data_IF_992604045706
#
_entry.id   IF_992604045706
#
_cell.length_a   1.000
_cell.length_b   1.000
_cell.length_c   1.000
_cell.angle_alpha   90.00
_cell.angle_beta   90.00
_cell.angle_gamma   90.00
#
_symmetry.space_group_name_H-M   'P 1'
#
loop_
_entity.id
_entity.type
_entity.pdbx_description
1 polymer ?
#
# COMPACT_ATOMS: atom_id res chain seq x y z
N UNK A 1 -50.82 -4.39 -40.97
CA UNK A 1 -51.05 -6.36 -41.21
C UNK A 1 -50.16 -6.46 -40.73
N UNK A 2 -50.69 -6.53 -39.39
CA UNK A 2 -50.78 -8.38 -38.38
C UNK A 2 -49.63 -8.24 -37.83
N UNK A 3 -49.88 -8.05 -36.39
CA UNK A 3 -50.95 -8.62 -35.17
C UNK A 3 -50.23 -10.51 -35.47
N UNK A 4 -49.54 -10.51 -34.13
CA UNK A 4 -49.89 -11.02 -32.88
C UNK A 4 -49.29 -11.75 -31.90
N UNK A 5 -49.53 -11.24 -30.98
CA UNK A 5 -49.14 -11.72 -29.22
C UNK A 5 -50.53 -13.02 -29.25
N UNK A 6 -50.49 -13.96 -28.11
CA UNK A 6 -49.47 -13.97 -26.98
C UNK A 6 -49.26 -14.98 -25.99
N UNK A 7 -48.83 -15.14 -24.73
CA UNK A 7 -48.73 -15.72 -23.85
C UNK A 7 -48.51 -17.01 -23.24
N UNK A 8 -47.70 -17.28 -22.45
CA UNK A 8 -47.21 -18.29 -21.36
C UNK A 8 -46.77 -18.14 -19.96
N UNK A 9 -48.05 -17.99 -18.99
CA UNK A 9 -47.91 -17.91 -17.40
C UNK A 9 -47.74 -19.04 -17.23
N UNK A 10 -46.11 -19.28 -16.49
CA UNK A 10 -46.48 -20.46 -15.65
C UNK A 10 -46.04 -20.10 -13.89
N UNK A 11 -46.94 -20.32 -13.47
CA UNK A 11 -47.15 -20.01 -11.89
C UNK A 11 -46.17 -21.73 -11.01
N UNK A 12 -45.36 -21.63 -10.39
CA UNK A 12 -45.02 -23.11 -9.36
C UNK A 12 -45.07 -22.11 -8.49
N UNK A 13 -45.93 -22.63 -7.09
CA UNK A 13 -45.95 -22.35 -5.95
C UNK A 13 -45.26 -23.94 -5.22
N UNK A 14 -43.99 -22.80 -4.21
CA UNK A 14 -43.56 -23.38 -3.31
C UNK A 14 -43.57 -24.13 -2.17
N UNK A 15 -43.72 -25.16 -1.68
CA UNK A 15 -44.36 -25.58 -0.39
C UNK A 15 -43.07 -25.29 0.75
N UNK A 16 -43.72 -24.56 2.07
CA UNK A 16 -42.78 -24.61 3.08
C UNK A 16 -43.17 -25.85 3.57
N UNK A 17 -41.71 -25.81 4.26
CA UNK A 17 -41.45 -27.08 5.23
C UNK A 17 -41.25 -26.42 6.97
N UNK A 18 -42.38 -26.68 7.57
CA UNK A 18 -42.06 -26.61 9.04
C UNK A 18 -41.45 -27.34 9.74
N UNK A 19 -40.19 -27.34 10.00
CA UNK A 19 -39.21 -27.91 11.34
C UNK A 19 -39.86 -27.78 12.34
N UNK A 20 -40.39 -28.90 13.02
CA UNK A 20 -40.79 -28.88 14.48
C UNK A 20 -39.74 -29.20 15.62
N UNK A 21 -40.15 -28.46 16.78
CA UNK A 21 -38.80 -28.06 17.22
C UNK A 21 -39.27 -29.42 18.74
N UNK A 22 -38.49 -30.61 18.66
CA UNK A 22 -39.06 -31.42 19.86
C UNK A 22 -38.26 -31.05 21.26
N UNK A 23 -39.13 -30.83 22.32
CA UNK A 23 -38.27 -30.46 23.70
C UNK A 23 -38.28 -31.73 24.46
N UNK A 24 -36.84 -31.79 24.79
CA UNK A 24 -36.54 -33.21 25.65
C UNK A 24 -37.08 -32.78 26.87
N UNK A 25 -37.98 -33.07 27.90
CA UNK A 25 -37.92 -33.04 28.72
C UNK A 25 -36.98 -34.23 29.82
N UNK A 26 -35.74 -34.09 30.57
CA UNK A 26 -34.98 -34.57 31.07
C UNK A 26 -36.00 -33.95 32.87
N UNK A 27 -36.33 -35.42 33.83
CA UNK A 27 -36.54 -35.78 34.74
C UNK A 27 -35.72 -35.60 36.02
N UNK A 28 -35.36 -34.89 36.70
CA UNK A 28 -34.83 -34.92 37.71
C UNK A 28 -34.77 -35.83 39.06
N UNK A 29 -34.40 -36.65 39.22
CA UNK A 29 -34.65 -37.80 40.50
C UNK A 29 -33.73 -36.66 41.97
N UNK A 30 -34.62 -36.73 42.65
CA UNK A 30 -34.33 -35.79 44.04
C UNK A 30 -33.03 -37.36 44.60
N UNK A 31 -31.75 -37.15 44.85
CA UNK A 31 -31.21 -38.02 45.94
C UNK A 31 -30.45 -36.82 47.10
N UNK A 32 -31.44 -36.79 48.25
CA UNK A 32 -31.04 -36.17 49.11
C UNK A 32 -29.93 -36.88 50.12
N UNK A 33 -28.73 -36.10 49.98
CA UNK A 33 -27.50 -36.13 50.10
C UNK A 33 -27.08 -35.33 51.48
N UNK A 34 -27.04 -35.16 52.47
CA UNK A 34 -26.40 -34.48 53.28
C UNK A 34 -25.07 -33.59 53.19
N UNK A 35 -25.45 -32.27 53.19
CA UNK A 35 -24.38 -31.31 53.11
C UNK A 35 -23.18 -30.99 54.18
N UNK A 36 -21.90 -31.54 53.89
CA UNK A 36 -20.90 -30.98 54.86
C UNK A 36 -20.74 -29.50 54.09
N UNK A 37 -20.97 -28.16 55.22
CA UNK A 37 -20.81 -27.00 54.93
C UNK A 37 -18.98 -26.92 54.57
N UNK A 38 -18.32 -26.87 53.48
CA UNK A 38 -17.26 -27.09 53.47
C UNK A 38 -17.46 -25.18 52.78
N UNK A 39 -16.65 -24.47 53.29
CA UNK A 39 -16.58 -22.81 53.33
C UNK A 39 -15.02 -22.96 52.21
N UNK A 40 -15.61 -22.84 51.19
CA UNK A 40 -15.26 -22.53 49.65
C UNK A 40 -14.54 -20.85 50.01
N UNK A 41 -13.16 -21.05 50.34
CA UNK A 41 -12.77 -19.55 50.22
C UNK A 41 -12.76 -19.21 48.93
N UNK A 42 -13.76 -18.08 48.41
CA UNK A 42 -13.83 -17.64 47.28
C UNK A 42 -12.53 -16.51 46.72
N UNK A 43 -11.22 -17.45 46.57
CA UNK A 43 -10.43 -17.06 46.00
C UNK A 43 -10.18 -15.93 44.92
N UNK A 44 -10.84 -14.54 45.38
CA UNK A 44 -10.28 -13.66 44.43
C UNK A 44 -8.85 -13.90 43.48
N UNK A 45 -9.13 -14.39 42.10
CA UNK A 45 -8.30 -14.58 41.26
C UNK A 45 -7.84 -12.99 40.81
N UNK A 46 -6.69 -12.73 41.60
CA UNK A 46 -6.20 -11.14 41.52
C UNK A 46 -5.50 -11.27 39.97
N UNK A 47 -6.54 -10.70 38.56
CA UNK A 47 -5.73 -10.61 37.64
C UNK A 47 -4.68 -9.62 37.63
N UNK A 48 -3.66 -10.41 37.79
CA UNK A 48 -2.24 -9.43 37.95
C UNK A 48 -2.41 -8.62 36.64
N UNK A 49 -2.51 -6.61 37.12
CA UNK A 49 -2.85 -6.20 36.07
C UNK A 49 -1.37 -5.97 35.24
N UNK A 50 -1.97 -6.13 33.85
CA UNK A 50 -0.97 -6.53 32.80
C UNK A 50 -0.18 -5.74 33.13
N UNK A 51 0.85 -5.30 32.89
CA UNK A 51 2.39 -4.08 32.84
C UNK A 51 2.19 -3.79 31.33
N UNK A 52 2.10 -2.61 30.98
CA UNK A 52 2.52 -2.35 29.56
C UNK A 52 4.30 -2.39 29.42
N UNK A 53 4.92 -3.43 28.40
CA UNK A 53 6.20 -3.60 28.14
C UNK A 53 6.97 -1.55 28.33
N UNK A 54 7.95 -2.20 28.49
CA UNK A 54 9.16 -0.74 28.90
C UNK A 54 9.00 -0.24 27.73
N UNK A 55 9.26 -0.42 26.31
CA UNK A 55 9.57 -0.19 25.47
C UNK A 55 7.90 1.09 24.80
N UNK A 56 6.02 0.03 25.47
CA UNK A 56 5.30 0.73 24.58
C UNK A 56 5.13 2.27 25.81
N UNK A 57 5.81 2.44 26.86
CA UNK A 57 5.47 3.68 27.16
C UNK A 57 6.84 4.79 27.04
N UNK A 58 7.38 4.51 25.83
CA UNK A 58 8.82 5.64 25.13
C UNK A 58 7.41 6.64 25.02
N UNK A 59 8.05 7.95 24.85
CA UNK A 59 7.32 9.06 24.37
C UNK A 59 7.86 9.21 22.96
N UNK A 60 7.23 9.99 21.99
CA UNK A 60 7.70 9.93 20.89
C UNK A 60 7.61 8.79 19.73
N UNK A 61 8.38 8.69 18.40
CA UNK A 61 8.12 7.33 17.62
C UNK A 61 8.56 6.23 18.37
N UNK A 62 8.02 5.53 18.05
CA UNK A 62 8.46 4.04 18.38
C UNK A 62 9.25 3.36 17.24
N UNK A 63 10.21 2.67 17.35
CA UNK A 63 11.09 1.85 16.39
C UNK A 63 10.58 0.85 16.24
N UNK A 64 10.21 0.11 15.07
CA UNK A 64 9.71 -1.24 14.53
C UNK A 64 10.51 -2.46 15.30
N UNK A 65 12.00 -2.12 14.84
CA UNK A 65 13.54 -2.79 15.25
C UNK A 65 13.04 -2.80 17.05
N UNK A 66 12.81 -2.27 17.91
CA UNK A 66 13.21 -2.23 19.45
C UNK A 66 11.71 -2.71 19.97
N UNK A 67 10.84 -3.59 18.54
CA UNK A 67 9.21 -4.13 19.54
C UNK A 67 9.18 -5.52 19.02
N UNK A 68 8.62 -5.83 19.35
CA UNK A 68 7.79 -7.53 18.98
C UNK A 68 7.14 -6.88 17.31
N UNK A 69 7.36 -7.62 16.24
CA UNK A 69 6.52 -7.55 15.30
C UNK A 69 5.30 -8.00 15.15
N UNK A 70 4.55 -8.82 16.09
CA UNK A 70 3.67 -8.49 16.47
C UNK A 70 3.10 -8.03 18.29
N UNK A 71 2.20 -7.23 18.03
CA UNK A 71 1.80 -6.63 19.36
C UNK A 71 0.16 -6.78 19.51
N UNK A 72 -0.28 -7.00 20.43
CA UNK A 72 -1.53 -7.26 21.12
C UNK A 72 -1.73 -5.80 21.70
N UNK A 73 -3.03 -5.20 21.11
CA UNK A 73 -3.63 -3.70 21.29
C UNK A 73 -3.77 -3.80 23.17
N UNK A 74 -4.06 -5.40 23.85
CA UNK A 74 -4.21 -5.70 24.97
C UNK A 74 -3.21 -5.18 26.02
N UNK A 75 -1.75 -5.01 25.48
CA UNK A 75 -0.54 -5.06 25.93
C UNK A 75 0.04 -3.82 25.53
N UNK A 76 -0.28 -3.44 24.53
CA UNK A 76 0.34 -1.90 23.93
C UNK A 76 -0.33 -1.41 23.28
N UNK A 77 -1.62 -0.84 23.56
CA UNK A 77 -2.38 0.29 22.03
C UNK A 77 -1.41 1.35 21.40
N UNK A 78 -0.81 0.61 19.77
CA UNK A 78 -0.23 1.74 19.22
C UNK A 78 -0.97 2.37 18.33
N UNK A 79 -2.39 2.52 18.23
CA UNK A 79 -3.19 3.63 17.55
C UNK A 79 -3.09 4.80 17.69
N UNK A 80 -2.99 5.80 16.82
CA UNK A 80 -2.53 7.01 16.71
C UNK A 80 -0.94 6.98 16.98
N UNK A 81 0.07 6.35 17.21
CA UNK A 81 1.44 6.15 17.54
C UNK A 81 2.25 6.27 16.51
N UNK A 82 2.99 7.21 16.24
CA UNK A 82 3.96 7.10 15.10
C UNK A 82 5.40 5.84 15.18
N UNK A 83 5.34 4.68 14.56
CA UNK A 83 5.90 3.61 14.37
C UNK A 83 6.98 3.86 13.05
N UNK A 84 8.45 4.10 13.51
CA UNK A 84 9.48 4.35 12.70
C UNK A 84 10.11 2.93 11.69
N UNK A 85 9.88 2.66 10.96
CA UNK A 85 10.66 1.48 10.18
C UNK A 85 12.76 1.47 9.88
N UNK A 86 13.35 1.11 8.85
CA UNK A 86 14.38 1.33 8.05
C UNK A 86 14.32 3.03 7.59
N UNK A 87 15.93 3.31 7.63
CA UNK A 87 16.32 4.59 6.62
C UNK A 87 15.24 5.85 7.19
N UNK A 88 14.72 6.09 8.28
CA UNK A 88 13.65 7.43 8.77
C UNK A 88 12.53 6.99 8.39
N UNK A 89 12.34 6.33 7.09
CA UNK A 89 10.60 5.99 6.87
C UNK A 89 9.40 5.62 7.83
N UNK A 90 8.75 6.25 8.34
CA UNK A 90 7.83 5.91 9.22
C UNK A 90 6.13 6.27 8.90
N UNK A 91 5.45 5.57 10.25
CA UNK A 91 3.70 5.51 9.93
C UNK A 91 3.16 5.83 10.81
N UNK A 92 2.13 6.78 11.01
CA UNK A 92 1.11 6.56 12.27
C UNK A 92 0.21 5.47 11.99
N UNK A 93 0.13 4.74 13.36
CA UNK A 93 -0.83 3.74 13.36
C UNK A 93 -2.21 4.12 13.11
N UNK A 94 -3.00 3.54 12.41
CA UNK A 94 -4.59 4.46 12.15
C UNK A 94 -5.65 4.39 13.09
N UNK A 95 -6.40 5.51 13.63
CA UNK A 95 -6.34 5.61 14.97
C UNK A 95 -8.13 4.65 14.95
N UNK A 96 -8.48 4.40 13.72
CA UNK A 96 -9.74 4.08 13.19
C UNK A 96 -9.49 2.22 12.66
N UNK A 97 -8.60 1.70 13.04
CA UNK A 97 -8.52 -0.18 12.77
C UNK A 97 -8.09 -0.57 11.12
N UNK A 98 -7.50 1.27 10.58
CA UNK A 98 -6.89 0.84 9.37
C UNK A 98 -5.82 0.60 9.33
N UNK A 99 -4.68 -0.31 8.21
CA UNK A 99 -3.70 -1.05 7.64
C UNK A 99 -3.07 0.02 7.34
N UNK A 100 -1.91 0.71 7.41
CA UNK A 100 -0.48 1.40 6.45
C UNK A 100 0.32 1.04 6.02
N UNK A 101 0.79 0.90 4.38
CA UNK A 101 2.08 0.77 4.30
C UNK A 101 2.56 2.07 3.53
N UNK A 102 4.00 2.05 4.15
CA UNK A 102 4.35 2.84 3.71
C UNK A 102 5.77 2.71 2.89
N UNK A 103 5.61 3.12 1.74
CA UNK A 103 7.01 3.52 0.90
C UNK A 103 8.02 4.43 0.90
N UNK A 104 9.15 4.31 0.18
CA UNK A 104 9.87 5.47 0.04
C UNK A 104 10.95 5.38 -0.91
N UNK A 105 10.91 6.03 -1.93
CA UNK A 105 11.75 5.91 -3.13
C UNK A 105 13.19 6.79 -2.69
N UNK A 106 14.34 6.13 -3.30
CA UNK A 106 15.73 6.84 -2.49
C UNK A 106 17.01 7.05 -3.65
N UNK A 107 17.61 8.11 -3.40
CA UNK A 107 18.64 7.83 -4.30
C UNK A 107 19.74 6.71 -4.06
N UNK A 108 19.94 5.86 -2.79
CA UNK A 108 20.69 4.95 -2.41
C UNK A 108 20.14 3.51 -1.68
N UNK A 109 18.71 3.54 -2.16
CA UNK A 109 17.86 2.63 -1.73
C UNK A 109 16.23 2.58 -1.99
N UNK A 110 15.53 2.09 -1.08
CA UNK A 110 14.30 1.71 -0.61
C UNK A 110 14.26 1.44 1.02
N UNK A 111 12.80 1.74 1.09
CA UNK A 111 12.46 1.48 2.83
C UNK A 111 10.88 1.37 2.14
N UNK A 112 10.50 -0.26 3.66
CA UNK A 112 8.96 -0.49 3.11
C UNK A 112 8.86 -0.21 5.00
N UNK A 113 7.91 0.20 5.52
CA UNK A 113 6.88 -0.24 6.67
C UNK A 113 5.48 -0.54 6.49
N UNK A 114 5.39 -1.38 6.64
CA UNK A 114 3.82 -2.11 7.03
C UNK A 114 3.53 -2.57 8.17
N UNK A 115 2.19 -1.94 8.57
CA UNK A 115 1.42 -2.20 10.09
C UNK A 115 0.29 -2.23 9.41
N UNK A 116 -0.26 -3.54 9.75
CA UNK A 116 -1.07 -4.25 9.82
C UNK A 116 -2.01 -4.51 11.20
N UNK A 117 -3.16 -3.60 10.96
CA UNK A 117 -4.22 -4.03 12.11
C UNK A 117 -5.22 -5.09 11.81
N UNK A 118 -5.49 -6.08 12.50
CA UNK A 118 -6.17 -7.14 12.60
C UNK A 118 -6.98 -7.22 14.20
N UNK A 119 -8.19 -5.56 13.95
CA UNK A 119 -9.57 -5.57 14.91
C UNK A 119 -9.55 -7.48 15.97
N UNK A 120 -9.92 -7.56 14.81
CA UNK A 120 -10.50 -9.11 14.87
C UNK A 120 -10.05 -9.75 16.20
N UNK A 121 -8.72 -9.68 15.87
CA UNK A 121 -7.87 -10.60 16.87
C UNK A 121 -6.75 -9.51 17.98
N UNK A 122 -7.32 -7.74 17.97
CA UNK A 122 -6.75 -7.39 18.78
C UNK A 122 -5.29 -7.24 18.44
N UNK A 123 -4.45 -7.13 17.35
CA UNK A 123 -2.99 -7.65 17.02
C UNK A 123 -2.65 -6.77 15.86
N UNK A 124 -1.69 -6.29 16.10
CA UNK A 124 -1.19 -5.13 15.29
C UNK A 124 0.41 -6.10 14.54
N UNK A 125 0.29 -6.22 13.27
CA UNK A 125 2.07 -7.03 12.96
C UNK A 125 2.82 -6.17 11.90
N UNK A 126 3.78 -5.65 12.17
CA UNK A 126 4.88 -4.79 11.77
C UNK A 126 5.43 -5.47 11.24
N UNK A 127 5.90 -4.90 10.02
CA UNK A 127 7.31 -5.54 9.06
C UNK A 127 8.18 -3.95 8.25
N UNK A 128 9.00 -3.76 8.71
CA UNK A 128 9.87 -2.88 8.21
C UNK A 128 11.08 -3.87 7.51
N UNK A 129 11.38 -3.35 6.12
CA UNK A 129 12.54 -3.39 5.45
C UNK A 129 13.17 -2.40 4.91
N UNK A 130 14.13 -2.41 4.45
CA UNK A 130 15.61 -1.24 3.92
C UNK A 130 16.50 -2.01 3.13
N UNK A 131 16.58 -1.21 1.98
CA UNK A 131 18.13 -1.43 1.26
C UNK A 131 18.65 -0.17 1.33
N UNK A 132 20.09 -0.66 0.95
CA UNK A 132 21.02 0.87 0.85
C UNK A 132 21.94 -0.29 -0.06
N UNK A 133 22.09 0.51 -1.35
CA UNK A 133 23.39 0.27 -1.83
C UNK A 133 24.71 1.11 -1.63
N UNK A 134 25.37 -0.13 -0.85
CA UNK A 134 26.69 0.48 -0.75
C UNK A 134 27.30 1.78 -1.60
N UNK A 135 27.85 2.80 -1.31
CA UNK A 135 28.49 3.52 -2.47
C UNK A 135 29.89 3.02 -2.01
N UNK A 136 30.58 2.78 -3.43
CA UNK A 136 31.95 2.77 -3.47
C UNK A 136 32.47 1.26 -2.93
N UNK A 137 32.15 -0.07 -2.75
CA UNK A 137 32.28 -1.10 -3.27
C UNK A 137 31.83 -2.16 -4.58
N UNK A 138 32.52 -2.65 -5.04
CA UNK A 138 32.47 -3.61 -6.46
C UNK A 138 31.39 -5.24 -5.44
N UNK A 139 29.99 -5.09 -5.45
CA UNK A 139 29.55 -5.93 -4.94
C UNK A 139 29.54 -7.10 -6.95
N UNK A 140 30.08 -8.59 -6.90
CA UNK A 140 29.59 -9.13 -7.63
C UNK A 140 27.80 -8.86 -8.46
N UNK A 141 28.14 -7.87 -8.96
CA UNK A 141 26.86 -7.98 -9.72
C UNK A 141 26.66 -8.94 -10.89
N UNK A 142 25.56 -9.10 -10.73
CA UNK A 142 24.92 -9.98 -12.19
C UNK A 142 24.60 -8.77 -13.05
N UNK A 143 24.69 -8.76 -14.14
CA UNK A 143 24.07 -7.73 -14.93
C UNK A 143 22.67 -7.49 -15.45
N UNK A 144 22.11 -6.68 -15.08
CA UNK A 144 20.77 -6.02 -15.32
C UNK A 144 20.28 -6.99 -16.30
N UNK A 145 19.14 -7.80 -16.20
CA UNK A 145 18.11 -8.48 -17.20
C UNK A 145 17.79 -6.76 -17.65
N UNK A 146 17.47 -7.55 -19.40
CA UNK A 146 16.48 -6.63 -20.06
C UNK A 146 14.98 -6.84 -19.56
N UNK A 147 14.58 -5.37 -18.93
CA UNK A 147 13.18 -5.12 -18.50
C UNK A 147 12.24 -5.95 -19.66
N UNK A 148 12.22 -6.09 -20.72
CA UNK A 148 11.70 -6.73 -21.82
C UNK A 148 11.38 -8.07 -21.39
N UNK A 149 12.23 -9.23 -20.64
CA UNK A 149 12.72 -10.40 -20.35
C UNK A 149 12.72 -10.30 -19.04
N UNK A 150 12.48 -10.05 -18.31
CA UNK A 150 12.66 -9.50 -17.11
C UNK A 150 11.35 -10.10 -16.44
N UNK A 151 10.47 -10.83 -15.84
CA UNK A 151 9.40 -11.12 -15.35
C UNK A 151 8.98 -11.51 -13.97
N UNK A 152 10.09 -10.76 -13.08
CA UNK A 152 10.04 -10.86 -11.72
C UNK A 152 8.94 -9.72 -10.97
N UNK A 153 8.27 -9.87 -10.48
CA UNK A 153 7.82 -8.90 -9.32
C UNK A 153 7.38 -9.39 -7.87
N UNK A 154 6.99 -7.99 -7.14
CA UNK A 154 6.38 -8.79 -5.97
C UNK A 154 4.87 -7.74 -5.79
N UNK A 155 4.48 -8.10 -4.57
CA UNK A 155 3.07 -7.89 -4.52
C UNK A 155 2.52 -7.23 -3.34
N UNK A 156 2.12 -6.42 -2.79
CA UNK A 156 1.53 -5.71 -1.58
C UNK A 156 0.47 -6.35 -1.02
N UNK A 157 0.02 -6.62 0.40
CA UNK A 157 -1.13 -7.08 0.97
C UNK A 157 -2.49 -6.87 0.49
N UNK A 158 -2.67 -5.43 -0.03
CA UNK A 158 -3.63 -4.76 -0.33
C UNK A 158 -3.49 -4.09 -1.80
N UNK A 159 -4.67 -4.14 -2.08
CA UNK A 159 -4.73 -3.79 -3.43
C UNK A 159 -6.59 -3.17 -4.01
N UNK A 160 -6.44 -2.26 -5.09
CA UNK A 160 -8.11 -1.59 -5.41
C UNK A 160 -8.72 -3.18 -5.63
N UNK A 161 -10.14 -2.60 -5.85
CA UNK A 161 -11.05 -3.80 -6.27
C UNK A 161 -11.18 -3.70 -7.87
N UNK A 162 -10.54 -5.39 -8.44
CA UNK A 162 -10.62 -5.46 -9.78
C UNK A 162 -12.07 -4.64 -10.59
N UNK A 163 -11.66 -3.75 -11.72
CA UNK A 163 -12.65 -2.74 -12.37
C UNK A 163 -12.76 -1.30 -11.34
N UNK A 164 -11.89 -1.09 -10.87
CA UNK A 164 -12.26 0.45 -9.84
C UNK A 164 -11.16 1.44 -10.88
N UNK A 165 -12.30 2.70 -11.17
CA UNK A 165 -11.73 3.62 -11.07
C UNK A 165 -11.19 4.56 -9.97
N UNK A 166 -10.00 4.69 -10.17
CA UNK A 166 -9.33 5.27 -8.64
C UNK A 166 -9.60 6.69 -9.23
N UNK A 167 -10.08 7.80 -8.42
CA UNK A 167 -10.25 8.96 -8.37
C UNK A 167 -8.92 9.68 -8.08
N UNK A 168 -8.20 10.58 -8.35
CA UNK A 168 -6.77 11.33 -7.47
C UNK A 168 -6.71 12.84 -7.96
N UNK A 169 -6.00 13.49 -6.80
CA UNK A 169 -5.91 14.65 -7.26
C UNK A 169 -4.29 15.05 -7.00
N UNK A 170 -3.99 16.67 -7.79
CA UNK A 170 -2.81 17.04 -7.83
C UNK A 170 -2.55 18.03 -6.86
N UNK A 171 -1.57 18.00 -6.28
CA UNK A 171 -1.30 18.83 -5.34
C UNK A 171 0.43 19.67 -5.91
N UNK A 172 0.13 20.69 -6.23
CA UNK A 172 1.17 21.13 -6.97
C UNK A 172 2.32 21.69 -6.10
N UNK A 173 2.39 21.61 -4.85
CA UNK A 173 3.08 22.35 -3.49
C UNK A 173 2.91 23.74 -3.36
N UNK A 174 4.28 24.21 -3.02
CA UNK A 174 4.06 25.43 -2.22
C UNK A 174 4.75 26.51 -3.35
N UNK A 175 5.50 25.31 -4.03
CA UNK A 175 6.70 25.42 -5.35
C UNK A 175 6.09 25.80 -6.72
N UNK A 176 4.32 25.27 -6.83
CA UNK A 176 3.59 25.57 -8.13
C UNK A 176 4.40 24.35 -9.01
N UNK A 177 5.01 23.35 -8.70
CA UNK A 177 5.84 22.91 -9.65
C UNK A 177 4.49 22.02 -10.79
N UNK A 178 5.20 21.92 -12.32
CA UNK A 178 4.20 21.45 -13.11
C UNK A 178 3.64 19.72 -12.48
N UNK A 179 2.63 19.40 -13.05
CA UNK A 179 2.05 18.39 -12.98
C UNK A 179 2.10 17.68 -13.57
N UNK A 180 2.97 18.05 -15.14
CA UNK A 180 2.94 16.55 -16.42
C UNK A 180 3.61 15.99 -16.27
N UNK A 181 4.82 15.54 -15.52
CA UNK A 181 5.69 14.66 -15.18
C UNK A 181 4.75 13.62 -14.26
N UNK A 182 4.11 14.10 -13.47
CA UNK A 182 3.28 13.72 -12.18
C UNK A 182 2.21 12.86 -12.78
N UNK A 183 1.17 13.03 -14.07
CA UNK A 183 0.44 12.82 -14.68
C UNK A 183 0.08 11.97 -15.78
N UNK A 184 1.73 12.21 -16.33
CA UNK A 184 2.25 11.08 -17.18
C UNK A 184 2.70 9.60 -16.32
N UNK A 185 3.32 9.91 -15.53
CA UNK A 185 3.91 8.65 -14.72
C UNK A 185 2.94 7.85 -13.84
N UNK A 186 1.56 8.24 -13.52
CA UNK A 186 -0.01 7.57 -13.20
C UNK A 186 -0.32 7.07 -14.55
N UNK A 187 -0.42 7.81 -15.56
CA UNK A 187 -0.65 7.22 -16.84
C UNK A 187 -0.13 6.18 -17.11
N UNK A 188 1.10 5.96 -17.77
CA UNK A 188 1.95 5.41 -17.94
C UNK A 188 1.70 3.90 -16.97
N UNK A 189 1.64 4.01 -16.25
CA UNK A 189 1.17 2.52 -15.00
C UNK A 189 -0.33 2.45 -15.54
N UNK A 190 -0.91 2.92 -15.48
CA UNK A 190 -2.21 2.48 -16.02
C UNK A 190 -2.67 1.85 -17.08
N UNK A 191 -2.21 2.46 -17.83
CA UNK A 191 -1.83 2.27 -19.23
C UNK A 191 -0.74 1.20 -20.04
N UNK A 192 -0.40 0.92 -18.65
CA UNK A 192 0.99 -0.12 -19.28
C UNK A 192 1.82 0.04 -19.86
N UNK A 193 2.37 1.42 -20.32
CA UNK A 193 3.37 1.99 -20.90
C UNK A 193 4.34 1.23 -21.03
N UNK A 194 5.10 1.07 -22.30
CA UNK A 194 6.36 0.03 -22.38
C UNK A 194 6.89 0.13 -23.38
N UNK A 195 8.54 0.34 -23.58
CA UNK A 195 9.19 0.52 -24.57
C UNK A 195 9.70 -0.74 -25.61
N UNK A 196 9.02 -1.73 -24.58
CA UNK A 196 9.36 -3.64 -25.07
C UNK A 196 8.23 -3.49 -25.89
N UNK A 197 7.61 -3.19 -26.68
CA UNK A 197 6.64 -3.47 -27.64
C UNK A 197 6.35 -2.02 -28.62
N UNK A 198 6.07 -2.84 -29.84
CA UNK A 198 6.28 -1.41 -30.48
C UNK A 198 4.58 -0.62 -30.78
N UNK A 199 3.36 -1.04 -30.24
CA UNK A 199 2.57 -0.29 -29.91
C UNK A 199 2.57 0.95 -28.44
N UNK A 200 4.01 0.58 -27.82
CA UNK A 200 4.32 1.42 -26.61
C UNK A 200 3.19 1.10 -25.86
N UNK A 201 2.66 -0.10 -25.41
CA UNK A 201 1.73 -0.60 -24.61
C UNK A 201 1.94 -2.22 -24.46
N UNK A 202 1.41 -2.88 -23.03
CA UNK A 202 1.24 -4.25 -23.06
C UNK A 202 0.15 -4.17 -23.18
N UNK A 203 -0.29 -5.43 -23.95
CA UNK A 203 -1.73 -5.95 -24.02
C UNK A 203 -1.94 -7.39 -23.62
N UNK A 204 -3.19 -7.54 -22.59
CA UNK A 204 -4.02 -6.64 -22.55
C UNK A 204 -4.14 -6.12 -21.40
N UNK A 205 -5.09 -4.56 -21.01
CA UNK A 205 -4.45 -3.90 -19.92
C UNK A 205 -4.72 -4.48 -18.69
N UNK A 206 -4.99 -4.17 -17.67
CA UNK A 206 -5.12 -4.50 -16.41
C UNK A 206 -6.12 -3.89 -16.06
N UNK A 207 -6.94 -4.75 -15.49
CA UNK A 207 -8.46 -4.42 -15.26
C UNK A 207 -8.70 -3.02 -13.72
N UNK A 208 -8.30 -2.36 -14.01
CA UNK A 208 -8.05 -1.13 -12.99
C UNK A 208 -7.78 0.19 -13.89
N UNK A 209 -8.43 1.34 -13.56
CA UNK A 209 -8.49 2.48 -14.39
C UNK A 209 -8.04 3.69 -13.06
N UNK A 210 -7.42 4.62 -13.57
CA UNK A 210 -7.29 5.93 -13.15
C UNK A 210 -8.78 7.35 -13.68
N UNK A 211 -8.74 8.07 -12.86
CA UNK A 211 -9.47 9.33 -13.19
C UNK A 211 -8.77 10.64 -12.51
N UNK A 212 -8.22 12.06 -12.93
CA UNK A 212 -7.90 13.25 -12.79
C UNK A 212 -8.99 13.42 -12.21
N UNK A 213 -9.04 14.04 -11.21
CA UNK A 213 -10.29 14.48 -10.10
C UNK A 213 -9.88 15.84 -10.10
N UNK A 214 -9.19 16.79 -10.79
CA UNK A 214 -8.62 18.31 -10.13
C UNK A 214 -7.33 18.25 -9.44
N UNK A 215 -6.99 19.75 -9.29
CA UNK A 215 -5.57 19.96 -8.34
C UNK A 215 -6.65 20.54 -6.92
N UNK A 216 -5.76 19.73 -6.16
CA UNK A 216 -6.24 20.43 -4.78
C UNK A 216 -5.23 21.14 -4.14
N UNK A 217 -5.92 21.98 -2.99
CA UNK A 217 -4.89 22.61 -2.05
C UNK A 217 -4.49 21.68 -0.78
N UNK A 218 -5.13 20.59 -0.29
CA UNK A 218 -4.85 19.50 0.46
C UNK A 218 -3.54 18.69 0.05
N UNK A 219 -2.64 18.88 0.61
CA UNK A 219 -1.39 18.15 0.47
C UNK A 219 -1.56 16.69 0.61
N UNK A 220 -0.64 15.67 -0.01
CA UNK A 220 -0.76 14.26 0.26
C UNK A 220 -0.71 14.47 2.19
N UNK A 221 -1.15 13.01 2.82
CA UNK A 221 -1.12 13.06 4.11
C UNK A 221 0.37 12.38 4.42
N UNK A 222 1.54 12.70 3.62
CA UNK A 222 2.59 12.49 4.06
C UNK A 222 3.29 13.81 4.58
N UNK A 223 4.26 13.59 6.31
CA UNK A 223 4.33 14.63 6.64
C UNK A 223 5.74 15.25 6.18
N UNK A 224 6.52 16.27 6.76
CA UNK A 224 7.37 16.97 6.65
C UNK A 224 8.74 16.26 6.82
N UNK A 225 9.17 15.37 7.73
CA UNK A 225 9.40 13.91 7.21
C UNK A 225 9.24 12.50 6.93
N UNK A 226 8.40 12.49 5.87
CA UNK A 226 8.20 11.60 5.03
C UNK A 226 7.35 10.20 5.83
N UNK A 227 6.50 10.74 7.06
CA UNK A 227 5.79 9.91 7.68
C UNK A 227 4.85 9.97 7.61
N UNK A 228 3.89 8.66 7.22
CA UNK A 228 2.74 8.75 6.60
C UNK A 228 2.01 8.93 7.83
N UNK A 229 1.05 10.03 7.65
CA UNK A 229 -0.03 10.51 8.39
C UNK A 229 -1.62 9.82 8.51
N UNK A 230 -2.38 10.56 9.29
CA UNK A 230 -4.08 9.91 9.30
C UNK A 230 -4.10 9.99 7.50
N UNK A 231 -5.43 9.06 7.03
CA UNK A 231 -5.82 8.89 5.70
C UNK A 231 -7.05 9.90 6.09
N UNK A 232 -7.70 10.56 4.88
CA UNK A 232 -8.27 11.34 4.92
C UNK A 232 -9.88 11.02 3.45
N UNK A 233 -9.64 9.76 2.98
CA UNK A 233 -10.37 9.96 1.97
C UNK A 233 -10.02 9.73 0.58
N UNK A 234 -8.79 10.70 0.23
CA UNK A 234 -8.80 11.42 -0.90
C UNK A 234 -7.47 10.71 -1.49
N UNK A 235 -7.55 10.40 -2.58
CA UNK A 235 -6.16 10.31 -3.22
C UNK A 235 -5.29 11.50 -3.68
N UNK A 236 -4.12 11.56 -3.26
CA UNK A 236 -3.19 12.63 -3.45
C UNK A 236 -1.91 12.54 -4.05
N UNK A 237 -1.60 12.90 -5.30
CA UNK A 237 -0.06 12.87 -5.76
C UNK A 237 0.25 13.98 -6.10
N UNK A 238 1.52 14.52 -5.40
CA UNK A 238 2.39 15.90 -5.85
C UNK A 238 3.50 16.12 -5.38
N UNK A 239 3.91 17.55 -5.36
CA UNK A 239 4.61 17.79 -4.93
C UNK A 239 4.45 18.26 -3.16
N UNK A 240 5.94 18.24 -2.47
CA UNK A 240 5.62 18.52 -1.13
C UNK A 240 7.21 18.80 -0.58
N UNK A 241 7.44 19.62 0.15
CA UNK A 241 8.83 19.93 1.17
C UNK A 241 8.81 18.88 2.26
N UNK A 242 9.61 18.02 2.14
CA UNK A 242 10.02 17.32 3.23
C UNK A 242 10.85 17.34 4.35
N UNK A 243 11.93 18.76 4.71
CA UNK A 243 13.02 18.60 5.50
C UNK A 243 12.98 17.97 6.20
N UNK A 244 12.34 17.34 6.94
CA UNK A 244 12.66 16.34 7.99
C UNK A 244 13.12 14.73 7.54
N UNK A 245 12.91 14.97 6.38
CA UNK A 245 12.99 13.44 5.47
C UNK A 245 14.20 13.43 5.65
N UNK A 246 14.99 11.86 5.28
CA UNK A 246 16.27 11.22 4.83
C UNK A 246 16.47 12.72 3.73
N UNK A 247 18.36 12.88 3.27
CA UNK A 247 18.50 13.30 2.43
C UNK A 247 18.23 12.57 0.84
N UNK A 248 18.57 11.25 0.66
CA UNK A 248 17.93 10.39 -0.33
C UNK A 248 16.79 10.02 -1.04
N UNK A 249 16.01 10.81 0.06
CA UNK A 249 14.46 10.63 -0.44
C UNK A 249 14.19 11.36 -0.97
N UNK A 250 14.06 10.74 -2.54
CA UNK A 250 12.88 11.35 -3.96
C UNK A 250 11.78 11.51 -3.60
N UNK A 251 10.37 10.49 -3.11
CA UNK A 251 9.40 10.11 -3.11
C UNK A 251 8.95 9.04 -1.82
N UNK A 252 7.59 9.49 -1.29
CA UNK A 252 7.09 8.68 -0.38
C UNK A 252 5.94 8.22 -0.75
N UNK A 253 5.12 6.97 -0.80
CA UNK A 253 3.65 6.66 -1.17
C UNK A 253 3.27 5.92 0.18
N UNK A 254 2.05 6.40 0.46
CA UNK A 254 1.03 6.15 1.89
C UNK A 254 -0.12 5.62 1.37
N UNK A 255 -0.37 4.05 1.36
CA UNK A 255 -1.39 3.47 0.87
C UNK A 255 -2.50 2.66 2.43
N UNK A 256 -3.48 3.47 2.23
CA UNK A 256 -3.90 2.62 3.77
C UNK A 256 -4.91 1.77 3.20
N UNK A 257 -5.73 0.17 3.96
CA UNK A 257 -6.10 -1.06 3.62
C UNK A 257 -7.17 -1.13 4.83
N UNK A 258 -7.72 -2.00 4.68
CA UNK A 258 -8.56 -2.84 5.42
C UNK A 258 -9.06 -4.35 4.67
N UNK A 259 -7.88 -5.16 5.44
CA UNK A 259 -7.57 -7.00 4.85
C UNK A 259 -7.15 -6.54 3.57
N UNK A 260 -7.56 -6.89 2.25
CA UNK A 260 -6.76 -7.26 1.37
C UNK A 260 -7.13 -5.87 -0.01
N UNK A 261 -8.31 -4.88 0.59
CA UNK A 261 -8.55 -3.65 -0.09
C UNK A 261 -7.99 -2.53 0.29
N UNK A 262 -7.31 -2.48 -0.74
CA UNK A 262 -6.91 -0.54 -0.36
C UNK A 262 -8.24 0.45 -0.44
N UNK A 263 -8.06 1.58 -0.01
CA UNK A 263 -9.20 2.85 0.40
C UNK A 263 -8.39 4.46 0.22
N UNK A 264 -7.38 4.08 0.20
CA UNK A 264 -6.29 5.20 0.01
C UNK A 264 -4.96 5.49 -0.36
N UNK A 265 -4.56 6.23 -1.36
CA UNK A 265 -2.77 6.27 -1.65
C UNK A 265 -2.79 7.43 -1.43
N UNK A 266 -1.39 8.33 -1.34
CA UNK A 266 -1.20 9.34 -1.55
C UNK A 266 0.70 9.22 -1.81
N UNK A 267 0.93 9.86 -2.38
CA UNK A 267 2.26 10.04 -2.74
C UNK A 267 2.74 11.55 -3.12
N UNK A 268 3.99 11.92 -2.70
CA UNK A 268 4.75 12.85 -2.34
C UNK A 268 5.76 13.24 -2.88
N UNK A 269 6.26 13.90 -3.71
CA UNK A 269 7.42 13.66 -4.43
C UNK A 269 8.53 14.97 -3.90
N UNK A 270 9.62 14.98 -3.54
CA UNK A 270 10.33 15.85 -2.26
C UNK A 270 10.59 16.91 -3.34
N UNK A 271 10.44 18.00 -2.83
CA UNK A 271 10.69 19.44 -3.28
C UNK A 271 12.14 19.97 -2.76
N UNK A 272 12.60 19.51 -1.65
CA UNK A 272 13.61 19.85 -0.83
C UNK A 272 15.30 19.34 -1.22
N UNK A 273 15.73 20.23 -1.83
CA UNK A 273 17.25 19.93 -2.39
C UNK A 273 17.36 18.38 -3.43
N UNK A 274 16.27 18.47 -4.23
CA UNK A 274 15.90 17.65 -5.39
C UNK A 274 15.93 18.53 -6.51
N UNK A 275 16.94 18.10 -7.55
CA UNK A 275 16.52 18.52 -8.96
C UNK A 275 15.75 17.71 -9.72
N UNK A 276 14.60 18.18 -10.19
CA UNK A 276 13.67 17.49 -11.47
C UNK A 276 13.98 17.74 -12.51
N UNK A 277 13.71 16.78 -13.82
CA UNK A 277 13.88 17.16 -14.95
C UNK A 277 12.21 16.61 -15.43
N UNK A 278 11.49 17.24 -16.55
CA UNK A 278 10.30 16.34 -16.92
C UNK A 278 10.29 14.80 -17.43
N UNK A 279 11.21 14.75 -17.87
CA UNK A 279 11.93 13.59 -19.02
C UNK A 279 12.04 14.41 -20.60
N UNK A 280 12.47 13.41 -21.31
CA UNK A 280 12.78 13.37 -22.77
C UNK A 280 11.54 14.12 -23.66
N UNK A 281 10.44 13.81 -23.10
CA UNK A 281 9.15 13.90 -23.71
C UNK A 281 8.89 15.69 -24.43
N UNK A 282 9.61 16.58 -23.50
CA UNK A 282 9.38 18.24 -23.60
C UNK A 282 11.11 18.15 -24.75
N UNK A 283 12.23 17.23 -25.23
CA UNK A 283 13.24 17.28 -26.02
C UNK A 283 14.07 17.72 -25.49
N UNK A 284 13.60 18.22 -23.80
CA UNK A 284 15.02 18.56 -23.11
C UNK A 284 16.21 17.86 -22.86
N UNK A 285 17.55 18.15 -22.61
CA UNK A 285 18.48 17.08 -21.60
C UNK A 285 18.43 17.02 -20.61
N UNK A 286 18.56 16.08 -19.77
CA UNK A 286 18.42 15.70 -18.68
C UNK A 286 19.71 16.68 -18.06
N UNK A 287 19.19 17.65 -16.84
CA UNK A 287 20.22 18.26 -15.79
C UNK A 287 21.20 17.27 -15.11
N UNK A 288 22.23 17.78 -15.24
CA UNK A 288 23.27 16.66 -14.31
C UNK A 288 22.76 16.84 -12.91
N UNK A 289 22.22 15.54 -11.95
CA UNK A 289 21.82 15.28 -11.02
C UNK A 289 20.32 15.42 -10.74
N UNK A 290 20.06 15.84 -11.95
CA UNK A 290 18.46 15.85 -11.93
C UNK A 290 17.68 14.75 -12.32
N UNK A 291 16.53 14.27 -11.42
CA UNK A 291 15.77 12.82 -11.61
C UNK A 291 14.45 13.33 -12.41
N UNK A 292 14.59 12.22 -12.93
CA UNK A 292 12.69 11.97 -14.43
C UNK A 292 11.84 12.22 -13.49
N UNK A 293 10.95 13.23 -13.42
CA UNK A 293 9.45 13.29 -12.61
C UNK A 293 8.39 11.99 -13.16
N UNK A 294 8.35 11.68 -14.10
CA UNK A 294 7.79 9.99 -14.36
C UNK A 294 8.10 8.84 -13.81
N UNK A 295 9.12 8.81 -14.10
CA UNK A 295 10.23 7.47 -13.68
C UNK A 295 9.40 7.36 -12.45
N UNK A 296 10.59 8.13 -11.48
CA UNK A 296 9.82 8.60 -10.10
C UNK A 296 7.86 8.07 -10.01
N UNK A 297 6.97 9.24 -10.17
CA UNK A 297 5.94 8.94 -10.38
C UNK A 297 5.28 7.40 -10.72
N UNK A 298 6.23 6.92 -11.71
CA UNK A 298 5.26 5.43 -12.28
C UNK A 298 5.60 4.71 -11.05
N UNK A 299 7.00 4.59 -11.03
CA UNK A 299 7.33 3.53 -9.48
C UNK A 299 6.13 3.89 -8.34
N UNK A 300 5.70 4.82 -8.29
CA UNK A 300 4.98 4.87 -6.61
C UNK A 300 3.76 5.10 -7.25
N UNK A 301 3.56 5.41 -8.00
CA UNK A 301 2.24 4.87 -8.80
C UNK A 301 1.94 3.21 -8.49
N UNK A 302 3.06 2.16 -9.20
CA UNK A 302 2.96 0.99 -8.69
C UNK A 302 2.63 0.73 -7.54
N UNK A 303 2.88 1.39 -6.02
CA UNK A 303 2.78 0.84 -5.21
C UNK A 303 1.27 1.29 -4.69
N UNK A 304 1.02 2.32 -5.47
CA UNK A 304 -0.71 2.64 -5.13
C UNK A 304 -1.19 1.32 -5.83
N UNK A 305 -1.14 1.09 -6.62
CA UNK A 305 -1.44 -0.24 -7.08
C UNK A 305 -1.23 -1.43 -7.07
N UNK A 306 -0.51 -1.62 -5.57
CA UNK A 306 -0.29 -2.98 -4.84
C UNK A 306 0.98 -3.34 -5.56
N UNK A 307 1.92 -2.77 -6.08
CA UNK A 307 3.22 -3.54 -6.30
C UNK A 307 4.16 -3.57 -5.37
N UNK A 308 4.56 -3.80 -5.07
CA UNK A 308 6.41 -3.69 -4.24
C UNK A 308 7.63 -3.84 -4.88
N UNK A 309 8.46 -3.48 -4.22
CA UNK A 309 9.97 -3.41 -4.70
C UNK A 309 10.66 -4.74 -5.01
N UNK A 310 10.58 -4.95 -6.37
CA UNK A 310 11.95 -5.76 -6.89
C UNK A 310 13.17 -5.78 -6.56
N UNK A 311 13.76 -7.07 -5.69
CA UNK A 311 15.14 -6.18 -5.25
C UNK A 311 16.43 -7.61 -5.80
N UNK A 312 17.22 -6.72 -5.72
CA UNK A 312 18.37 -7.41 -6.62
C UNK A 312 18.96 -6.56 -7.93
N UNK A 313 19.94 -6.49 -8.14
CA UNK A 313 20.67 -5.89 -8.94
C UNK A 313 20.78 -6.41 -10.55
N UNK A 314 20.16 -7.42 -10.55
CA UNK A 314 19.56 -8.23 -12.18
C UNK A 314 18.48 -7.56 -12.07
N UNK A 315 17.55 -6.89 -11.38
CA UNK A 315 15.95 -6.45 -11.89
C UNK A 315 16.08 -5.12 -11.63
N UNK A 316 17.38 -4.65 -11.66
CA UNK A 316 17.39 -2.87 -11.82
C UNK A 316 17.17 -2.06 -13.05
N UNK A 317 16.31 -2.83 -13.83
CA UNK A 317 15.60 -2.25 -15.38
C UNK A 317 13.94 -1.89 -15.24
N UNK A 318 13.71 -2.83 -14.39
CA UNK A 318 12.20 -2.55 -13.74
C UNK A 318 12.09 -1.52 -13.21
N UNK A 319 10.65 -0.96 -13.37
CA UNK A 319 10.17 0.25 -12.91
C UNK A 319 10.32 -0.26 -11.26
N UNK A 320 9.81 -1.14 -10.68
CA UNK A 320 10.06 -1.25 -9.60
C UNK A 320 11.21 -1.52 -8.60
N UNK A 321 12.28 -1.41 -9.45
CA UNK A 321 13.65 -1.99 -8.78
C UNK A 321 13.27 -0.57 -7.51
N UNK A 322 14.10 -0.54 -6.23
CA UNK A 322 14.68 -0.12 -5.42
C UNK A 322 15.35 0.62 -5.53
N UNK A 323 15.61 1.78 -6.59
CA UNK A 323 16.72 2.76 -6.93
C UNK A 323 16.25 3.32 -8.02
N UNK A 324 16.14 4.51 -8.47
CA UNK A 324 16.33 5.50 -9.77
C UNK A 324 17.47 6.56 -9.64
N UNK A 325 18.09 6.57 -10.67
CA UNK A 325 19.81 7.07 -10.95
C UNK A 325 19.01 8.41 -11.25
N UNK A 326 19.74 9.30 -11.13
CA UNK A 326 19.42 10.74 -11.61
C UNK A 326 19.79 10.28 -13.31
N UNK A 327 19.09 10.99 -13.88
CA UNK A 327 18.81 11.36 -15.50
C UNK A 327 18.73 10.03 -15.67
N UNK A 328 18.12 8.83 -15.41
CA UNK A 328 17.58 7.52 -16.15
C UNK A 328 15.98 7.58 -16.39
N UNK A 329 15.71 7.95 -17.35
CA UNK A 329 14.06 7.69 -17.67
C UNK A 329 13.54 6.34 -17.93
N UNK A 330 14.47 5.17 -17.89
CA UNK A 330 14.10 3.95 -18.16
C UNK A 330 12.69 3.23 -17.43
N UNK A 331 12.71 4.12 -16.07
CA UNK A 331 12.03 3.30 -15.11
C UNK A 331 10.49 4.08 -15.31
N UNK A 332 10.29 5.16 -16.25
CA UNK A 332 9.07 5.86 -16.69
C UNK A 332 8.11 4.66 -17.35
N UNK A 333 8.73 3.59 -17.81
CA UNK A 333 7.82 2.46 -18.88
C UNK A 333 8.48 1.54 -18.02
N UNK A 334 7.13 0.32 -18.14
CA UNK A 334 7.23 -0.81 -17.47
C UNK A 334 7.96 -1.82 -18.04
N UNK A 335 8.65 -2.61 -17.21
CA UNK A 335 9.28 -3.68 -17.38
C UNK A 335 7.99 -4.95 -18.08
N UNK A 336 8.58 -5.70 -18.41
CA UNK A 336 7.71 -7.27 -18.24
C UNK A 336 7.15 -7.71 -17.12
N UNK A 337 7.86 -7.22 -15.59
CA UNK A 337 7.73 -8.00 -14.42
C UNK A 337 6.76 -7.23 -13.91
N UNK A 338 7.18 -5.80 -14.18
CA UNK A 338 5.48 -4.38 -13.94
C UNK A 338 4.27 -5.05 -14.35
N UNK A 339 4.66 -5.10 -15.67
CA UNK A 339 3.42 -5.52 -16.19
C UNK A 339 2.35 -6.84 -15.84
N UNK A 340 3.72 -7.90 -15.27
CA UNK A 340 2.90 -8.94 -14.66
C UNK A 340 1.96 -9.21 -13.63
N UNK A 341 2.90 -8.35 -13.11
CA UNK A 341 2.20 -8.13 -11.27
C UNK A 341 1.01 -7.25 -11.55
N UNK A 342 0.90 -6.19 -12.57
CA UNK A 342 -0.53 -5.85 -12.36
C UNK A 342 -1.51 -6.36 -13.24
N UNK A 343 -1.00 -7.78 -14.24
CA UNK A 343 -2.28 -8.65 -14.81
C UNK A 343 -2.27 -9.42 -13.18
N UNK A 344 -1.31 -10.27 -12.78
CA UNK A 344 -1.35 -10.85 -11.55
C UNK A 344 -2.77 -10.21 -9.97
N UNK A 345 -1.95 -8.85 -10.17
CA UNK A 345 -3.33 -8.27 -9.56
C UNK A 345 -4.62 -8.18 -9.44
N UNK A 346 -4.68 -7.45 -11.04
CA UNK A 346 -5.96 -7.04 -11.42
C UNK A 346 -6.65 -7.97 -12.34
N UNK A 347 -6.02 -8.78 -12.72
CA UNK A 347 -6.43 -9.72 -14.63
C UNK A 347 -6.72 -8.48 -15.92
N UNK A 348 -6.33 -9.18 -16.51
CA UNK A 348 -7.21 -8.57 -17.90
C UNK A 348 -8.58 -7.91 -18.02
N UNK A 349 -8.21 -6.43 -18.30
CA UNK A 349 -9.48 -5.96 -18.70
C UNK A 349 -10.21 -6.21 -19.53
N UNK A 350 -11.54 -6.40 -19.24
CA UNK A 350 -12.44 -7.02 -20.88
C UNK A 350 -12.29 -5.84 -21.47
N UNK A 351 -12.45 -6.36 -23.14
CA UNK A 351 -12.73 -5.66 -23.76
C UNK A 351 -13.74 -5.16 -24.27
N UNK A 352 -14.40 -4.25 -24.08
CA UNK A 352 -16.05 -3.93 -24.47
C UNK A 352 -16.85 -4.07 -25.87
#
# INVERSE_FOLDING_TARGET
MDDVSPAGRGRRTGAWCAAAVTALSCTVAAGAGTAAAGTAAAGTAITAAHRPPTWCKASGALRARAMPQKVRLSDCDLRGRVVRGENGLAATVPSDGTSVAAHSLRTDGASELRVEVDEAKGEITLTATGTRVPQGRPRAFRAPMDACKDGAYQQEPSKWPKGATIEWHYYPGTAGLPMSGVSTGITDMFDAKTDCTPSHAFAPLPDVSQKYAGQTATAPNVTADATCGEHDGTNVSGWQAMPGAEPDVLAATCTWFRGPTTIESDTALQTQGKKWWPGPQDGSSCPAGSYDVAAVTTHETGHMLGLGHVEGSQHSELTMAPTVAACDDDPATLGKGDYDGLIALYGARSSA
#
